data_IF_700623066278
#
_entry.id   IF_700623066278
#
_cell.length_a   1.000
_cell.length_b   1.000
_cell.length_c   1.000
_cell.angle_alpha   90.00
_cell.angle_beta   90.00
_cell.angle_gamma   90.00
#
_symmetry.space_group_name_H-M   'P 1'
#
loop_
_entity.id
_entity.type
_entity.pdbx_description
1 polymer ?
#
# COMPACT_ATOMS: atom_id res chain seq x y z
N UNK A 1 7.77 21.70 -4.24
CA UNK A 1 7.36 21.54 -2.62
C UNK A 1 8.02 20.22 -2.29
N UNK A 2 8.40 20.73 -1.02
CA UNK A 2 9.35 19.77 -0.60
C UNK A 2 8.51 18.69 0.35
N UNK A 3 8.40 17.64 -0.33
CA UNK A 3 7.57 16.22 0.17
C UNK A 3 7.86 16.37 1.74
N UNK A 4 7.47 16.04 2.91
CA UNK A 4 8.46 15.25 3.82
C UNK A 4 8.71 14.05 3.65
N UNK A 5 9.91 13.51 4.19
CA UNK A 5 10.08 12.15 4.57
C UNK A 5 8.89 11.49 4.16
N UNK A 6 8.68 10.28 3.45
CA UNK A 6 7.67 8.94 4.08
C UNK A 6 8.00 8.33 5.20
N UNK A 7 6.99 7.69 6.08
CA UNK A 7 7.24 6.74 7.18
C UNK A 7 8.40 5.72 6.92
N UNK A 8 8.27 5.18 5.45
CA UNK A 8 9.09 4.27 4.78
C UNK A 8 10.55 4.40 4.93
N UNK A 9 10.70 5.55 4.18
CA UNK A 9 12.33 6.39 4.21
C UNK A 9 12.74 6.94 5.82
N UNK A 10 11.73 7.20 6.86
CA UNK A 10 12.63 7.55 8.34
C UNK A 10 12.67 6.34 8.61
N UNK A 11 12.15 5.22 8.16
CA UNK A 11 12.24 3.66 9.25
C UNK A 11 13.52 2.74 8.51
N UNK A 12 13.53 3.80 6.79
CA UNK A 12 15.26 2.54 6.40
C UNK A 12 16.54 3.53 7.18
N UNK A 13 16.22 4.55 6.99
CA UNK A 13 17.29 5.21 8.15
C UNK A 13 17.60 5.05 8.78
N UNK A 14 16.56 4.83 9.60
CA UNK A 14 16.78 4.07 11.43
C UNK A 14 17.47 2.43 11.21
N UNK A 15 16.78 1.63 10.44
CA UNK A 15 17.59 0.65 10.57
C UNK A 15 18.79 0.27 10.11
N UNK A 16 19.25 1.52 9.06
CA UNK A 16 20.69 1.31 8.53
C UNK A 16 21.36 1.98 9.68
N UNK A 17 21.34 2.92 10.51
CA UNK A 17 22.16 3.58 11.58
C UNK A 17 21.82 2.32 13.00
N UNK A 18 20.46 1.90 13.21
CA UNK A 18 20.54 1.11 14.31
C UNK A 18 20.99 -0.20 14.01
N UNK A 19 20.83 -0.95 13.02
CA UNK A 19 20.87 -2.57 12.97
C UNK A 19 21.40 -2.59 11.13
N UNK A 20 22.24 -1.70 10.45
CA UNK A 20 23.20 -1.92 9.33
C UNK A 20 22.88 -3.33 8.50
N UNK A 21 23.08 -4.72 9.25
CA UNK A 21 23.61 -5.61 8.91
C UNK A 21 21.75 -5.86 8.45
N UNK A 22 20.96 -5.75 8.01
CA UNK A 22 19.64 -5.83 8.27
C UNK A 22 19.09 -5.15 7.20
N UNK A 23 20.08 -3.77 7.05
CA UNK A 23 19.32 -2.76 5.91
C UNK A 23 18.92 -3.61 4.51
N UNK A 24 19.66 -4.32 3.66
CA UNK A 24 19.89 -5.10 2.81
C UNK A 24 18.50 -5.80 2.52
N UNK A 25 18.61 -6.62 3.25
CA UNK A 25 16.75 -7.59 3.69
C UNK A 25 16.02 -6.86 3.84
N UNK A 26 15.62 -5.98 4.99
CA UNK A 26 14.84 -4.60 4.90
C UNK A 26 14.09 -4.39 3.53
N UNK A 27 15.49 -3.89 2.89
CA UNK A 27 15.26 -3.19 1.22
C UNK A 27 14.69 -4.32 0.54
N UNK A 28 15.32 -5.29 0.67
CA UNK A 28 14.60 -6.08 -0.25
C UNK A 28 12.96 -6.83 -0.23
N UNK A 29 12.90 -6.80 1.52
CA UNK A 29 11.08 -6.86 1.89
C UNK A 29 10.37 -6.21 1.58
N UNK A 30 10.60 -4.35 1.22
CA UNK A 30 9.60 -3.63 1.15
C UNK A 30 8.91 -3.81 -0.25
N UNK A 31 9.28 -4.25 -1.34
CA UNK A 31 8.15 -4.29 -2.33
C UNK A 31 7.04 -5.49 -2.00
N UNK A 32 6.86 -6.45 -1.53
CA UNK A 32 6.27 -7.48 -0.63
C UNK A 32 5.29 -6.94 0.10
N UNK A 33 6.02 -6.22 1.06
CA UNK A 33 5.22 -6.03 2.18
C UNK A 33 4.45 -4.14 1.57
N UNK A 34 4.61 -3.44 0.96
CA UNK A 34 3.79 -2.78 -0.24
C UNK A 34 2.47 -3.50 -0.49
N UNK A 35 2.75 -4.58 -1.50
CA UNK A 35 1.51 -5.32 -2.06
C UNK A 35 0.85 -5.82 -1.28
N UNK A 36 1.52 -6.10 0.75
CA UNK A 36 0.60 -7.06 1.42
C UNK A 36 -0.29 -5.74 1.99
N UNK A 37 0.07 -4.73 2.22
CA UNK A 37 -0.73 -3.57 2.82
C UNK A 37 -1.77 -2.91 1.79
N UNK A 38 -1.13 -2.81 0.33
CA UNK A 38 -2.02 -2.34 -0.98
C UNK A 38 -3.22 -3.57 -1.17
N UNK A 39 -2.88 -4.70 -0.92
CA UNK A 39 -3.74 -5.51 -1.30
C UNK A 39 -5.04 -5.82 0.18
N UNK A 40 -4.73 -5.45 1.33
CA UNK A 40 -5.38 -5.22 2.54
C UNK A 40 -6.51 -3.55 1.94
N UNK A 41 -5.75 -2.46 1.73
CA UNK A 41 -6.35 -1.35 1.27
C UNK A 41 -7.28 -1.35 0.05
N UNK A 42 -6.88 -2.18 -0.96
CA UNK A 42 -7.68 -2.36 -2.46
C UNK A 42 -9.09 -3.23 -1.71
N UNK A 43 -8.83 -4.13 -0.95
CA UNK A 43 -10.04 -4.68 -0.15
C UNK A 43 -10.90 -3.96 0.71
N UNK A 44 -10.35 -3.02 1.26
CA UNK A 44 -11.15 -2.00 2.08
C UNK A 44 -12.26 -1.22 1.17
N UNK A 45 -11.17 -0.70 0.09
CA UNK A 45 -11.98 0.08 -1.18
C UNK A 45 -13.40 -0.58 -2.07
N UNK A 46 -12.77 -1.72 -2.09
CA UNK A 46 -13.59 -2.43 -2.74
C UNK A 46 -14.78 -3.16 -1.61
N UNK A 47 -15.00 -3.11 -0.62
CA UNK A 47 -16.44 -3.93 0.14
C UNK A 47 -16.61 -2.79 1.30
N UNK A 48 -16.17 -1.76 1.91
CA UNK A 48 -16.17 -0.66 2.49
C UNK A 48 -17.14 0.50 1.91
N UNK A 49 -18.08 0.58 2.69
CA UNK A 49 -19.14 1.56 2.44
C UNK A 49 -18.92 2.92 2.34
N UNK A 50 -18.08 3.75 1.72
CA UNK A 50 -16.99 4.35 1.67
C UNK A 50 -17.65 5.87 1.05
N UNK A 51 -18.13 7.00 1.49
CA UNK A 51 -19.03 7.97 1.18
C UNK A 51 -18.52 8.10 0.02
N UNK A 52 -17.12 8.72 -0.32
CA UNK A 52 -16.46 9.19 -1.34
C UNK A 52 -16.35 7.97 -2.90
N UNK A 53 -16.52 6.78 -2.49
CA UNK A 53 -17.14 6.22 -3.49
C UNK A 53 -18.27 5.97 -4.08
N UNK A 54 -18.21 6.04 -5.49
CA UNK A 54 -19.84 6.64 -6.17
C UNK A 54 -20.46 5.04 -6.57
N UNK A 55 -19.42 4.63 -7.22
CA UNK A 55 -19.71 3.06 -7.80
C UNK A 55 -18.70 2.26 -7.95
N UNK A 56 -18.46 0.78 -7.92
CA UNK A 56 -17.72 -0.13 -8.13
C UNK A 56 -18.15 -1.30 -9.13
N UNK A 57 -17.34 -1.25 -10.13
CA UNK A 57 -17.96 -2.17 -11.54
C UNK A 57 -16.44 -2.95 -11.71
N UNK A 58 -16.90 -4.11 -12.19
CA UNK A 58 -16.33 -5.06 -12.06
C UNK A 58 -16.15 -5.19 -13.39
N UNK A 59 -14.64 -5.36 -14.17
CA UNK A 59 -14.30 -5.23 -15.76
C UNK A 59 -13.78 -6.20 -15.54
N UNK A 60 -13.91 -7.21 -16.31
CA UNK A 60 -12.89 -8.41 -16.63
C UNK A 60 -12.49 -9.11 -15.35
N UNK A 61 -11.22 -9.36 -15.12
CA UNK A 61 -10.24 -9.90 -14.19
C UNK A 61 -9.72 -8.50 -13.39
N UNK A 62 -10.91 -7.42 -13.32
CA UNK A 62 -10.41 -6.36 -12.92
C UNK A 62 -11.47 -5.62 -11.92
N UNK A 63 -11.21 -4.50 -10.73
CA UNK A 63 -12.28 -3.81 -10.40
C UNK A 63 -11.69 -1.99 -10.89
N UNK A 64 -12.95 -1.56 -11.12
CA UNK A 64 -12.87 -0.12 -11.12
C UNK A 64 -13.92 0.21 -10.22
N UNK A 65 -13.16 1.81 -9.29
CA UNK A 65 -13.61 2.26 -9.04
C UNK A 65 -14.37 3.88 -9.40
N UNK A 66 -15.40 4.25 -9.35
CA UNK A 66 -15.30 5.57 -9.77
C UNK A 66 -16.00 6.49 -8.46
N UNK A 67 -14.72 7.72 -8.48
CA UNK A 67 -15.00 8.46 -7.09
C UNK A 67 -15.98 9.42 -7.61
N UNK A 68 -16.16 10.05 -6.01
CA UNK A 68 -17.33 11.31 -6.47
C UNK A 68 -16.39 12.94 -7.03
N UNK A 69 -15.14 12.59 -6.95
CA UNK A 69 -14.28 13.89 -7.71
C UNK A 69 -14.15 13.49 -9.36
N UNK A 70 -14.65 12.68 -9.56
CA UNK A 70 -14.72 12.29 -11.16
C UNK A 70 -13.37 10.97 -11.58
N UNK A 71 -12.78 10.87 -10.79
CA UNK A 71 -11.75 9.98 -10.86
C UNK A 71 -11.98 8.52 -10.97
N UNK A 72 -10.91 7.21 -11.37
CA UNK A 72 -11.25 6.45 -11.75
C UNK A 72 -10.29 5.49 -10.80
N UNK A 73 -10.09 4.98 -9.78
CA UNK A 73 -9.36 3.77 -9.50
C UNK A 73 -9.27 2.31 -9.64
N UNK A 74 -8.38 1.79 -10.34
CA UNK A 74 -8.59 0.44 -11.43
C UNK A 74 -7.72 -0.63 -10.57
N UNK A 75 -8.00 -1.47 -10.21
CA UNK A 75 -7.15 -3.03 -9.86
C UNK A 75 -7.36 -4.05 -10.48
N UNK A 76 -6.84 -5.17 -9.79
CA UNK A 76 -7.03 -6.94 -9.69
C UNK A 76 -8.63 -6.64 -8.95
N UNK A 77 -9.37 -7.72 -9.90
CA UNK A 77 -10.48 -8.50 -8.97
C UNK A 77 -10.44 -8.53 -7.35
N UNK A 78 -11.27 -7.73 -6.95
CA UNK A 78 -11.17 -7.60 -5.32
C UNK A 78 -11.75 -8.98 -4.60
N UNK A 79 -11.24 -9.82 -3.83
CA UNK A 79 -11.50 -11.25 -3.13
C UNK A 79 -11.57 -10.73 -1.84
N UNK A 80 -12.58 -10.96 -1.10
CA UNK A 80 -12.97 -10.68 0.64
C UNK A 80 -12.14 -11.76 1.48
N UNK A 81 -12.20 -12.59 0.76
CA UNK A 81 -11.27 -14.05 1.83
C UNK A 81 -9.87 -14.33 1.30
N UNK A 82 -9.53 -13.44 -0.01
CA UNK A 82 -7.69 -13.97 0.02
C UNK A 82 -6.89 -13.03 0.43
N UNK A 83 -5.93 -13.83 1.45
CA UNK A 83 -5.06 -13.34 2.53
C UNK A 83 -3.33 -12.91 1.72
N UNK A 84 -3.29 -13.80 0.79
CA UNK A 84 -1.92 -13.22 -0.23
C UNK A 84 -2.30 -12.20 -0.33
N UNK A 85 -0.68 -11.29 -0.89
CA UNK A 85 -0.18 -10.38 -1.35
C UNK A 85 -0.58 -10.58 -3.17
N UNK A 86 -1.65 -10.03 -3.47
CA UNK A 86 -2.24 -10.16 -4.86
C UNK A 86 -2.62 -9.00 -5.52
N UNK A 87 -2.35 -7.75 -5.04
CA UNK A 87 -2.48 -6.03 -5.23
C UNK A 87 -0.96 -5.73 -5.62
N UNK A 88 0.11 -5.78 -7.01
CA UNK A 88 1.39 -5.14 -6.83
C UNK A 88 0.93 -3.88 -6.90
N UNK A 89 0.27 -3.37 -7.96
CA UNK A 89 -0.16 -1.78 -8.31
C UNK A 89 -1.93 -1.43 -8.38
N UNK A 90 -2.07 -0.22 -7.79
CA UNK A 90 -3.38 0.24 -8.24
C UNK A 90 -3.16 1.18 -9.15
N UNK A 91 -3.96 1.84 -10.40
CA UNK A 91 -4.17 2.76 -10.90
C UNK A 91 -4.76 4.17 -10.46
N UNK A 92 -4.98 5.02 -10.10
CA UNK A 92 -5.72 6.28 -9.98
C UNK A 92 -5.15 6.70 -11.68
N UNK A 93 -6.71 7.15 -12.28
CA UNK A 93 -6.74 7.31 -13.61
C UNK A 93 -5.30 6.45 -14.46
N UNK A 94 -4.20 7.98 -15.14
CA UNK A 94 -3.64 7.07 -15.59
C UNK A 94 -2.11 6.88 -14.42
N UNK A 95 -1.99 7.48 -13.21
CA UNK A 95 -0.59 7.41 -12.26
C UNK A 95 -1.01 5.67 -11.43
N UNK A 96 -0.05 4.73 -11.62
CA UNK A 96 0.37 3.99 -11.37
C UNK A 96 0.81 3.74 -9.99
N UNK A 97 0.67 3.17 -8.41
CA UNK A 97 0.78 2.82 -7.08
C UNK A 97 1.34 1.78 -6.78
N UNK A 98 2.20 1.32 -6.44
CA UNK A 98 2.69 0.33 -5.46
C UNK A 98 2.79 0.66 -4.21
N UNK A 99 2.56 2.05 -3.55
CA UNK A 99 2.95 2.37 -2.86
C UNK A 99 1.55 2.89 -2.06
N UNK A 100 0.94 2.15 -0.88
CA UNK A 100 -0.18 2.31 -0.03
C UNK A 100 -0.26 4.20 0.50
N UNK A 101 0.74 4.21 0.67
CA UNK A 101 0.77 5.44 1.55
C UNK A 101 0.92 6.64 0.22
N UNK A 102 1.58 6.55 -0.36
CA UNK A 102 1.51 7.24 -1.64
C UNK A 102 0.06 7.70 -2.38
N UNK A 103 -0.34 6.28 -2.80
CA UNK A 103 -2.27 6.44 -3.15
C UNK A 103 -3.06 6.80 -2.02
N UNK A 104 -3.37 6.63 -0.82
CA UNK A 104 -3.53 7.50 -0.24
C UNK A 104 -3.52 9.11 -0.03
N UNK A 105 -2.09 9.36 0.30
CA UNK A 105 -1.58 10.84 0.20
C UNK A 105 -2.31 11.51 -1.72
N UNK A 106 -2.27 11.04 -1.94
CA UNK A 106 -2.71 11.42 -4.12
C UNK A 106 -4.01 11.28 -4.33
N UNK A 107 -5.03 10.29 -3.22
CA UNK A 107 -6.13 10.38 -3.21
C UNK A 107 -7.06 11.52 -2.26
N UNK A 108 -5.91 11.78 -1.33
CA UNK A 108 -6.74 13.40 -1.14
C UNK A 108 -7.44 13.39 -0.07
N UNK A 109 -8.40 12.06 0.20
CA UNK A 109 -9.52 12.55 1.47
C UNK A 109 -9.61 13.08 1.97
N UNK A 110 -10.79 13.34 2.76
CA UNK A 110 -10.57 14.44 4.00
C UNK A 110 -9.85 13.55 4.51
N UNK A 111 -9.04 14.06 5.89
CA UNK A 111 -8.53 13.85 7.21
C UNK A 111 -7.89 12.29 6.90
N UNK A 112 -7.41 11.78 6.21
CA UNK A 112 -6.54 10.96 5.38
C UNK A 112 -4.90 11.33 5.30
N UNK A 113 -4.62 12.44 5.99
CA UNK A 113 -2.95 12.43 5.65
C UNK A 113 -2.01 11.45 6.89
N UNK A 114 -2.81 11.36 8.39
CA UNK A 114 -2.39 10.56 9.48
C UNK A 114 -2.57 9.19 9.02
N UNK A 115 -3.82 8.75 7.97
CA UNK A 115 -4.00 7.40 7.64
C UNK A 115 -3.39 6.64 6.41
N UNK A 116 -2.27 7.98 5.83
CA UNK A 116 -1.49 7.34 4.98
C UNK A 116 0.22 7.87 5.33
N UNK A 117 0.29 7.59 6.58
CA UNK A 117 1.03 7.76 7.29
C UNK A 117 1.22 6.28 7.87
N UNK A 118 0.22 6.20 8.34
CA UNK A 118 -0.08 4.43 9.45
C UNK A 118 0.24 3.69 8.16
N UNK A 119 -0.04 3.87 7.31
CA UNK A 119 -0.59 2.61 5.94
C UNK A 119 1.25 2.50 5.90
N UNK A 120 2.19 3.87 5.85
CA UNK A 120 3.87 3.24 5.43
C UNK A 120 4.36 3.09 6.82
N UNK A 121 3.99 2.84 7.89
CA UNK A 121 4.75 2.46 8.59
C UNK A 121 4.23 1.09 9.16
N UNK A 122 3.27 0.45 8.43
CA UNK A 122 2.51 -0.64 8.38
C UNK A 122 3.70 -1.68 7.37
N UNK A 123 3.74 -0.72 5.98
CA UNK A 123 4.46 -1.53 5.19
C UNK A 123 5.99 -1.72 5.81
N UNK A 124 6.82 -0.35 6.53
CA UNK A 124 7.86 -0.68 7.03
C UNK A 124 7.80 -1.39 8.26
N UNK A 125 6.85 -1.64 8.82
CA UNK A 125 6.66 -2.85 10.36
C UNK A 125 7.04 -4.41 9.33
N UNK A 126 6.03 -4.44 8.28
CA UNK A 126 5.75 -5.77 7.80
C UNK A 126 7.29 -6.18 7.13
N UNK A 127 8.07 -5.44 6.21
CA UNK A 127 9.27 -5.47 5.96
C UNK A 127 10.03 -5.66 6.79
N UNK A 128 9.97 -4.92 8.02
CA UNK A 128 10.98 -5.40 9.17
C UNK A 128 11.02 -6.23 9.49
N UNK A 129 9.83 -7.07 10.26
CA UNK A 129 9.29 -8.63 10.11
C UNK A 129 9.68 -9.67 9.67
N UNK A 130 9.34 -9.33 8.18
CA UNK A 130 10.03 -10.39 7.18
C UNK A 130 11.55 -10.41 7.05
N UNK A 131 12.83 -9.37 6.98
CA UNK A 131 14.04 -9.15 7.04
C UNK A 131 14.89 -9.97 8.28
N UNK A 132 13.59 -9.74 9.73
CA UNK A 132 14.17 -10.08 10.98
C UNK A 132 13.70 -11.68 11.07
N UNK A 133 13.31 -12.27 9.89
CA UNK A 133 12.66 -13.84 10.12
C UNK A 133 14.00 -14.45 10.30
N UNK A 134 14.28 -15.95 10.99
CA UNK A 134 15.25 -16.70 10.34
C UNK A 134 14.79 -17.14 9.48
N UNK A 135 16.45 -17.46 8.04
CA UNK A 135 16.56 -17.91 7.32
C UNK A 135 15.80 -19.23 7.03
N UNK A 136 14.85 -19.82 6.83
CA UNK A 136 14.34 -20.88 6.40
C UNK A 136 15.29 -22.22 6.13
N UNK A 137 15.73 -23.24 7.01
CA UNK A 137 16.68 -23.87 5.99
C UNK A 137 16.09 -24.60 5.34
N UNK A 138 16.47 -24.89 4.10
CA UNK A 138 16.18 -25.17 3.14
C UNK A 138 16.79 -26.55 3.34
#
# INVERSE_FOLDING_TARGET
MHRPPSAATEVADEVAAVRPALAARFTAERPGARAAVLSRLWRALAFEPLPWVEDRERSGDGLVLRLRDGRRLTGPAADPYRTDAYVPVVRLDEVAYDDPERLLTDLAVPHSASFAAELGHSAASLALSRAAQPRAAR
#
